data_IF_894139929433
#
_entry.id   IF_894139929433
#
_cell.length_a   1.000
_cell.length_b   1.000
_cell.length_c   1.000
_cell.angle_alpha   90.00
_cell.angle_beta   90.00
_cell.angle_gamma   90.00
#
_symmetry.space_group_name_H-M   'P 1'
#
loop_
_entity.id
_entity.type
_entity.pdbx_description
1 polymer ?
#
# COMPACT_ATOMS: atom_id res chain seq x y z
N UNK A 1 32.04 8.75 -4.97
CA UNK A 1 32.89 9.58 -4.54
C UNK A 1 31.78 10.81 -4.22
N UNK A 2 31.05 10.38 -4.01
CA UNK A 2 29.64 11.27 -3.46
C UNK A 2 28.93 11.59 -1.89
N UNK A 3 28.74 10.00 -1.53
CA UNK A 3 28.01 9.67 -0.28
C UNK A 3 29.07 9.83 1.14
N UNK A 4 30.19 10.16 1.02
CA UNK A 4 31.42 10.21 2.54
C UNK A 4 31.16 11.95 2.66
N UNK A 5 30.99 12.37 1.90
CA UNK A 5 30.76 14.32 2.36
C UNK A 5 29.46 14.48 3.26
N UNK A 6 28.33 14.14 3.47
CA UNK A 6 26.70 14.24 3.54
C UNK A 6 27.04 13.46 5.00
N UNK A 7 27.85 12.38 5.14
CA UNK A 7 27.50 11.72 6.68
C UNK A 7 28.36 13.09 7.72
N UNK A 8 29.58 13.51 6.99
CA UNK A 8 30.57 14.30 7.91
C UNK A 8 29.72 15.82 8.44
N UNK A 9 29.19 16.45 7.69
CA UNK A 9 28.43 17.64 7.82
C UNK A 9 27.00 17.22 8.71
N UNK A 10 26.58 16.42 8.77
CA UNK A 10 25.56 16.13 9.58
C UNK A 10 25.70 15.54 11.15
N UNK A 11 27.14 14.90 11.24
CA UNK A 11 27.95 15.02 12.49
C UNK A 11 28.40 16.26 12.72
N UNK A 12 28.96 17.27 12.09
CA UNK A 12 28.53 18.34 12.60
C UNK A 12 28.04 19.40 12.90
N UNK A 13 26.88 19.30 12.21
CA UNK A 13 25.83 19.64 12.50
C UNK A 13 25.45 19.38 14.08
N UNK A 14 25.31 18.34 14.20
CA UNK A 14 25.04 17.80 15.60
C UNK A 14 25.78 17.38 16.38
N UNK A 15 27.08 17.56 16.60
CA UNK A 15 28.20 18.35 17.64
C UNK A 15 27.88 19.64 17.78
N UNK A 16 27.49 20.99 16.55
CA UNK A 16 26.99 21.89 17.35
C UNK A 16 25.79 22.18 17.70
N UNK A 17 25.05 21.51 18.12
CA UNK A 17 23.39 21.64 18.37
C UNK A 17 24.13 20.86 19.87
N UNK A 18 24.75 19.75 20.02
CA UNK A 18 24.99 19.49 21.32
C UNK A 18 25.65 20.36 22.29
N UNK A 19 26.67 21.53 21.49
CA UNK A 19 27.45 22.51 22.58
C UNK A 19 26.43 23.90 22.83
N UNK A 20 24.98 23.64 21.75
CA UNK A 20 24.44 24.90 22.09
C UNK A 20 23.28 24.35 22.98
N UNK A 21 22.49 23.01 23.23
CA UNK A 21 21.30 23.15 23.89
C UNK A 21 22.34 21.34 24.61
N UNK A 22 22.45 21.53 26.08
CA UNK A 22 22.18 20.09 26.46
C UNK A 22 20.97 19.00 26.66
N UNK A 23 19.94 20.04 26.84
CA UNK A 23 18.69 19.17 26.76
C UNK A 23 18.57 18.58 25.20
N UNK A 24 18.86 19.19 24.13
CA UNK A 24 18.78 18.52 22.84
C UNK A 24 19.58 17.40 22.82
N UNK A 25 20.79 17.03 23.41
CA UNK A 25 21.87 16.18 23.38
C UNK A 25 20.95 14.68 24.28
N UNK A 26 20.46 15.31 24.76
CA UNK A 26 19.95 14.46 25.77
C UNK A 26 18.44 13.59 25.38
N UNK A 27 18.13 14.75 24.44
CA UNK A 27 16.71 14.02 24.05
C UNK A 27 17.17 13.30 22.40
N UNK A 28 18.59 13.43 21.95
CA UNK A 28 19.10 12.85 20.63
C UNK A 28 19.58 11.24 21.23
N UNK A 29 20.22 11.63 22.22
CA UNK A 29 20.70 9.77 22.99
C UNK A 29 19.27 9.32 22.79
N UNK A 30 18.00 9.22 24.10
CA UNK A 30 16.72 8.60 23.74
C UNK A 30 16.24 8.44 22.93
N UNK A 31 16.28 8.90 21.40
CA UNK A 31 15.83 8.70 19.99
C UNK A 31 16.80 7.88 19.84
N UNK A 32 18.12 7.81 19.47
CA UNK A 32 19.00 6.67 18.98
C UNK A 32 18.72 5.32 19.67
N UNK A 33 18.64 5.52 20.82
CA UNK A 33 18.80 4.54 22.05
C UNK A 33 17.24 3.10 21.32
N UNK A 34 15.91 4.14 21.29
CA UNK A 34 14.56 3.45 20.95
C UNK A 34 15.14 2.97 19.39
N UNK A 35 16.03 3.69 18.55
CA UNK A 35 15.94 3.03 16.77
C UNK A 35 16.95 1.95 17.04
N UNK A 36 17.80 2.10 18.04
CA UNK A 36 18.24 0.58 18.11
C UNK A 36 17.34 -0.66 18.71
N UNK A 37 16.75 -0.16 19.66
CA UNK A 37 15.90 -1.32 20.02
C UNK A 37 14.86 -1.70 19.21
N UNK A 38 14.75 -1.00 17.70
CA UNK A 38 13.35 -1.07 17.04
C UNK A 38 13.98 -1.73 15.62
N UNK A 39 15.50 -1.50 15.82
CA UNK A 39 16.04 -1.93 14.47
C UNK A 39 16.72 -3.40 15.52
N UNK A 40 16.69 -3.86 16.34
CA UNK A 40 17.07 -5.38 16.89
C UNK A 40 15.70 -5.90 17.04
N UNK A 41 14.90 -5.16 16.59
CA UNK A 41 13.42 -5.88 16.85
C UNK A 41 12.85 -6.25 17.86
N UNK A 42 13.58 -5.72 19.00
CA UNK A 42 12.85 -6.15 20.66
C UNK A 42 11.34 -6.07 20.79
N UNK A 43 11.20 -7.27 21.54
CA UNK A 43 9.66 -7.01 21.92
C UNK A 43 9.27 -6.23 22.92
N UNK A 44 7.55 -5.76 23.55
CA UNK A 44 7.40 -5.52 24.33
C UNK A 44 8.12 -5.30 25.61
N UNK A 45 8.61 -6.57 26.66
CA UNK A 45 8.74 -6.65 27.44
C UNK A 45 10.61 -5.97 27.71
N UNK A 46 10.95 -6.01 26.26
CA UNK A 46 12.27 -5.16 26.20
C UNK A 46 12.33 -3.92 25.97
N UNK A 47 11.55 -3.44 24.90
CA UNK A 47 11.06 -1.98 25.27
C UNK A 47 10.80 -1.34 26.35
N UNK A 48 10.17 -2.45 27.40
CA UNK A 48 9.61 -1.35 28.95
C UNK A 48 10.95 -1.82 29.78
N UNK A 49 11.86 -2.68 29.46
CA UNK A 49 13.04 -2.59 30.02
C UNK A 49 14.13 -1.57 30.00
N UNK A 50 14.25 -1.35 28.66
CA UNK A 50 14.95 -0.01 28.13
C UNK A 50 14.13 1.39 28.48
N UNK A 51 13.30 1.37 28.39
CA UNK A 51 12.24 2.35 29.27
C UNK A 51 12.74 2.89 30.32
N UNK A 52 12.45 1.75 31.41
CA UNK A 52 13.06 1.60 32.76
C UNK A 52 14.44 2.16 33.03
N UNK A 53 15.31 1.18 32.58
CA UNK A 53 16.41 1.60 32.74
C UNK A 53 16.77 3.06 32.24
N UNK A 54 15.98 3.92 30.87
CA UNK A 54 16.69 4.85 30.85
C UNK A 54 15.83 5.74 31.49
N UNK A 55 15.08 5.73 31.77
CA UNK A 55 14.61 6.79 33.12
C UNK A 55 14.59 6.75 34.42
N UNK A 56 14.99 5.54 34.81
CA UNK A 56 15.34 5.01 36.49
C UNK A 56 14.16 5.00 37.36
N UNK A 57 13.20 4.93 36.18
CA UNK A 57 11.82 4.84 36.71
C UNK A 57 10.77 3.45 36.36
N UNK A 58 10.13 2.85 37.23
CA UNK A 58 9.41 1.46 36.34
C UNK A 58 8.74 1.87 35.16
N UNK A 59 8.46 1.08 34.33
CA UNK A 59 8.12 1.41 33.18
C UNK A 59 7.27 0.66 32.90
N UNK A 60 5.61 0.72 32.40
CA UNK A 60 4.45 0.16 32.05
C UNK A 60 3.57 -0.05 31.02
N UNK A 61 3.09 -0.99 30.50
CA UNK A 61 2.13 -1.42 28.86
C UNK A 61 0.80 -2.20 29.98
N UNK A 62 -0.07 -1.27 29.33
CA UNK A 62 -1.55 -2.19 29.41
C UNK A 62 -1.62 -2.43 27.98
N UNK A 63 -2.34 -3.66 28.00
CA UNK A 63 -2.69 -4.16 26.01
C UNK A 63 -3.86 -5.52 26.58
N UNK A 64 -5.03 -5.47 25.98
CA UNK A 64 -5.98 -6.77 26.08
C UNK A 64 -6.33 -6.51 27.33
N UNK A 65 -6.45 -5.82 28.32
CA UNK A 65 -6.44 -6.34 29.90
C UNK A 65 -5.17 -6.69 30.96
N UNK A 66 -4.33 -6.98 30.02
CA UNK A 66 -3.10 -7.40 30.67
C UNK A 66 -1.92 -6.29 30.75
N UNK A 67 -1.27 -6.46 32.17
CA UNK A 67 -0.56 -5.24 32.31
C UNK A 67 1.06 -6.04 32.66
N UNK A 68 2.07 -5.43 32.12
CA UNK A 68 3.64 -5.76 31.97
C UNK A 68 4.03 -4.40 32.72
N UNK A 69 4.83 -4.54 33.90
CA UNK A 69 5.90 -3.69 34.27
C UNK A 69 7.43 -3.84 34.91
N UNK A 70 8.04 -3.07 34.51
CA UNK A 70 9.81 -3.43 34.51
C UNK A 70 10.22 -2.54 35.52
N UNK A 71 11.24 -2.67 36.65
CA UNK A 71 11.76 -1.89 36.85
C UNK A 71 12.77 -1.27 36.47
N UNK A 72 13.77 -0.32 36.49
CA UNK A 72 14.99 -0.21 35.95
C UNK A 72 16.25 -1.35 36.02
N UNK A 73 16.42 -1.70 36.81
CA UNK A 73 17.19 -3.41 36.86
C UNK A 73 16.54 -4.45 36.06
N UNK A 74 15.48 -3.74 35.25
CA UNK A 74 14.53 -4.98 34.13
C UNK A 74 13.81 -6.35 34.38
N UNK A 75 13.86 -6.47 35.82
CA UNK A 75 13.09 -7.46 36.66
C UNK A 75 11.25 -6.86 36.35
N UNK A 76 10.28 -8.01 36.38
CA UNK A 76 9.22 -8.13 36.45
C UNK A 76 8.60 -7.14 37.93
N UNK A 77 8.22 -6.36 37.48
CA UNK A 77 7.53 -6.08 39.24
C UNK A 77 5.99 -6.45 38.92
N UNK A 78 5.54 -7.67 39.35
CA UNK A 78 4.37 -8.25 39.81
C UNK A 78 3.73 -8.18 41.07
N UNK A 79 4.57 -7.64 42.23
CA UNK A 79 3.39 -7.16 43.69
C UNK A 79 4.31 -5.98 43.82
N UNK A 80 3.20 -5.21 44.47
CA UNK A 80 3.46 -3.73 45.04
C UNK A 80 2.53 -2.58 44.51
N UNK A 81 2.42 -2.02 45.33
CA UNK A 81 1.23 -0.51 45.06
C UNK A 81 1.77 0.07 43.99
N UNK A 82 1.23 0.52 43.00
CA UNK A 82 1.85 0.89 41.56
C UNK A 82 1.90 2.28 42.20
N UNK A 83 2.84 3.19 41.63
CA UNK A 83 3.32 4.62 41.72
C UNK A 83 2.03 5.20 40.72
N UNK A 84 2.56 6.57 40.87
CA UNK A 84 1.89 7.11 39.86
C UNK A 84 1.95 7.44 38.57
N UNK A 85 1.06 6.34 37.53
CA UNK A 85 1.33 6.96 36.37
C UNK A 85 1.55 7.46 35.37
N UNK A 86 3.07 8.61 35.33
CA UNK A 86 3.21 9.60 34.72
C UNK A 86 4.50 9.99 34.20
N UNK A 87 4.88 9.92 32.99
CA UNK A 87 3.77 10.57 31.75
C UNK A 87 3.05 9.00 31.25
N UNK A 88 1.72 9.48 30.71
CA UNK A 88 1.02 7.89 30.10
C UNK A 88 0.80 8.60 28.54
N UNK A 89 0.63 7.44 27.79
CA UNK A 89 0.03 7.95 26.20
C UNK A 89 -0.31 6.43 25.88
N UNK A 90 -1.29 6.77 25.30
CA UNK A 90 -2.72 5.71 24.75
C UNK A 90 -1.85 5.19 23.77
N UNK A 91 -2.19 3.97 23.37
CA UNK A 91 -1.99 3.37 22.47
C UNK A 91 -2.64 1.95 21.47
N UNK A 92 -3.42 2.24 21.01
CA UNK A 92 -4.49 1.35 20.44
C UNK A 92 -5.81 1.52 21.20
N UNK A 93 -5.76 0.20 22.28
CA UNK A 93 -6.54 -0.13 22.82
C UNK A 93 -6.01 -0.55 24.28
N UNK A 94 -5.13 0.19 24.30
CA UNK A 94 -4.04 0.54 25.92
C UNK A 94 -3.55 1.32 25.63
N UNK A 95 -2.15 1.48 27.23
CA UNK A 95 -1.79 2.77 27.50
C UNK A 95 -0.11 2.17 27.74
N UNK A 96 0.71 3.34 27.43
CA UNK A 96 2.12 2.81 28.22
C UNK A 96 2.68 4.12 29.47
N UNK A 97 3.34 4.28 30.22
CA UNK A 97 3.48 5.13 31.37
C UNK A 97 4.91 4.84 31.66
N UNK A 98 5.47 5.52 32.58
CA UNK A 98 6.34 5.28 33.53
C UNK A 98 5.60 5.76 34.87
N UNK A 99 6.26 4.51 36.17
CA UNK A 99 5.46 5.14 37.54
C UNK A 99 6.89 6.09 38.12
N UNK A 100 6.19 7.48 38.15
CA UNK A 100 7.14 8.65 39.00
C UNK A 100 6.05 9.23 40.53
N UNK A 101 6.81 9.14 41.49
CA UNK A 101 6.81 9.77 42.77
C UNK A 101 6.50 11.31 42.41
N UNK A 102 6.39 12.11 42.37
CA UNK A 102 7.00 13.43 42.37
C UNK A 102 7.09 14.10 41.32
N UNK A 103 8.26 15.19 40.77
CA UNK A 103 8.25 15.66 39.80
C UNK A 103 8.81 14.38 38.56
N UNK A 104 8.50 14.88 37.20
CA UNK A 104 8.94 14.72 35.96
C UNK A 104 10.28 15.14 36.00
N UNK A 105 11.30 13.68 35.40
CA UNK A 105 12.45 14.10 34.92
C UNK A 105 12.17 15.05 33.71
N UNK A 106 13.53 15.89 32.98
CA UNK A 106 12.88 16.17 31.65
C UNK A 106 12.56 15.48 30.70
N UNK A 107 13.45 13.98 30.42
CA UNK A 107 13.46 13.00 29.19
C UNK A 107 12.22 12.45 29.61
N UNK A 108 11.44 12.34 30.75
CA UNK A 108 10.19 11.13 31.00
C UNK A 108 9.02 10.92 29.63
N UNK A 109 8.53 12.54 29.57
CA UNK A 109 7.82 12.96 28.37
C UNK A 109 8.40 11.82 27.17
N UNK A 110 9.45 12.64 26.58
CA UNK A 110 10.33 12.57 25.57
C UNK A 110 10.49 10.45 25.76
N UNK A 111 10.57 9.69 26.34
CA UNK A 111 10.80 8.68 26.87
C UNK A 111 9.56 7.67 26.47
N UNK A 112 8.21 8.16 27.14
CA UNK A 112 6.70 7.55 26.95
C UNK A 112 6.62 8.06 25.30
N UNK A 113 6.91 9.07 25.08
CA UNK A 113 6.43 9.20 23.69
C UNK A 113 7.57 8.09 22.64
N UNK A 114 8.50 8.09 22.49
CA UNK A 114 9.32 7.57 22.43
C UNK A 114 8.67 5.58 22.36
N UNK A 115 8.62 5.54 23.82
CA UNK A 115 8.24 3.89 23.76
C UNK A 115 6.43 3.74 23.49
N UNK A 116 5.91 4.38 23.10
CA UNK A 116 4.67 5.00 22.54
C UNK A 116 4.78 4.67 21.15
N UNK A 117 5.38 5.19 20.57
CA UNK A 117 5.82 4.68 18.76
C UNK A 117 6.18 3.46 18.93
N UNK A 118 7.21 3.39 19.38
CA UNK A 118 8.09 1.38 19.16
C UNK A 118 6.62 0.82 19.46
N UNK A 119 5.80 0.97 20.51
CA UNK A 119 4.57 -0.15 21.31
C UNK A 119 4.03 -0.44 19.68
N UNK A 120 3.41 0.84 19.09
CA UNK A 120 2.33 0.79 18.08
C UNK A 120 3.08 0.50 17.10
N UNK A 121 4.49 0.21 16.29
CA UNK A 121 5.05 0.37 15.35
C UNK A 121 5.12 -1.54 15.69
N UNK A 122 5.79 -1.66 16.68
CA UNK A 122 5.63 -3.44 17.01
C UNK A 122 3.94 -4.14 17.09
N UNK A 123 3.37 -3.20 17.01
CA UNK A 123 1.93 -3.60 17.14
C UNK A 123 1.42 -3.96 15.43
N UNK A 124 1.71 -3.01 14.89
CA UNK A 124 1.64 -2.92 12.89
C UNK A 124 2.43 -4.26 12.61
N UNK A 125 3.59 -4.17 12.95
CA UNK A 125 4.42 -5.51 12.76
C UNK A 125 3.61 -6.63 13.02
N UNK A 126 2.63 -6.95 14.44
CA UNK A 126 2.22 -7.95 15.45
C UNK A 126 0.81 -8.03 14.03
N UNK A 127 -0.05 -6.93 13.82
CA UNK A 127 -1.42 -7.04 12.86
C UNK A 127 -0.94 -7.94 11.35
N UNK A 128 -2.25 -8.88 11.59
CA UNK A 128 -2.31 -9.95 10.16
C UNK A 128 -1.94 -9.12 9.00
N UNK A 129 -1.44 -7.59 8.97
CA UNK A 129 -1.90 -6.56 7.49
C UNK A 129 -0.33 -6.66 7.35
N UNK A 130 1.01 -6.94 7.76
CA UNK A 130 2.25 -7.20 7.06
C UNK A 130 2.53 -8.85 6.84
N UNK A 131 1.18 -9.31 7.09
CA UNK A 131 1.52 -11.31 6.41
C UNK A 131 0.55 -11.64 5.05
N UNK A 132 0.35 -10.73 4.76
CA UNK A 132 -0.49 -10.62 3.65
C UNK A 132 0.33 -10.10 2.81
N UNK A 133 1.07 -9.39 2.74
CA UNK A 133 2.14 -8.71 1.94
C UNK A 133 2.87 -10.28 1.59
N UNK A 134 3.70 -10.67 2.45
CA UNK A 134 4.48 -11.77 2.23
C UNK A 134 3.72 -12.97 1.33
N UNK A 135 2.61 -12.57 1.95
CA UNK A 135 1.26 -14.10 1.41
C UNK A 135 1.77 -13.87 -0.52
N UNK A 136 1.18 -12.14 -0.77
CA UNK A 136 0.90 -11.84 -2.52
C UNK A 136 2.19 -11.60 -3.14
N UNK A 137 3.42 -11.67 -2.22
CA UNK A 137 4.48 -11.37 -2.97
C UNK A 137 5.28 -12.80 -3.76
N UNK A 138 4.98 -12.94 -5.03
CA UNK A 138 5.71 -13.94 -5.87
C UNK A 138 7.45 -13.83 -5.88
N UNK A 139 8.25 -13.14 -5.21
CA UNK A 139 9.79 -12.95 -4.55
C UNK A 139 9.83 -13.65 -3.66
N UNK A 140 9.25 -13.85 -3.00
CA UNK A 140 9.34 -14.75 -1.45
C UNK A 140 9.24 -16.12 -1.75
N UNK A 141 10.25 -16.73 -1.21
CA UNK A 141 10.12 -18.30 -0.79
C UNK A 141 8.81 -18.81 -0.72
N UNK A 142 7.89 -20.16 -1.36
CA UNK A 142 6.91 -20.88 -1.07
C UNK A 142 7.14 -21.01 0.74
N UNK A 143 8.11 -21.23 1.27
CA UNK A 143 7.97 -21.71 2.54
C UNK A 143 7.79 -20.33 3.70
N UNK A 144 8.58 -19.61 2.97
CA UNK A 144 8.22 -17.83 3.86
C UNK A 144 6.24 -17.18 4.08
N UNK A 145 6.13 -17.83 2.41
CA UNK A 145 4.48 -17.61 2.42
C UNK A 145 3.33 -18.73 3.01
N UNK A 146 4.23 -20.04 3.15
CA UNK A 146 3.47 -20.98 4.03
C UNK A 146 3.66 -20.67 5.49
N UNK A 147 4.69 -19.83 6.46
CA UNK A 147 4.45 -19.73 7.54
C UNK A 147 3.68 -18.63 7.67
N UNK A 148 3.65 -17.56 6.54
CA UNK A 148 2.30 -16.46 6.40
C UNK A 148 1.37 -17.03 6.75
N UNK A 149 0.50 -17.98 5.51
CA UNK A 149 -0.60 -18.62 5.88
C UNK A 149 -1.09 -19.23 6.69
N UNK A 150 -0.28 -19.85 7.49
CA UNK A 150 -0.73 -20.81 9.00
C UNK A 150 -0.57 -19.33 9.97
N UNK A 151 -0.28 -18.25 9.87
CA UNK A 151 -0.18 -17.05 10.63
C UNK A 151 -1.72 -16.40 10.82
N UNK A 152 -2.34 -16.83 9.33
CA UNK A 152 -3.57 -16.13 9.07
C UNK A 152 -4.50 -17.70 9.58
N UNK A 153 -4.10 -18.34 9.84
CA UNK A 153 -4.94 -19.72 9.94
C UNK A 153 -5.44 -20.32 8.75
N UNK A 154 -4.23 -20.42 7.35
CA UNK A 154 -5.08 -20.32 6.03
C UNK A 154 -4.52 -22.04 5.67
N UNK A 155 -4.65 -23.20 5.11
CA UNK A 155 -4.48 -23.89 4.73
C UNK A 155 -3.62 -23.53 3.21
N UNK A 156 -2.65 -24.27 3.14
CA UNK A 156 -2.10 -24.02 1.08
C UNK A 156 -3.64 -23.86 0.80
N UNK A 157 -4.37 -24.73 0.32
CA UNK A 157 -5.40 -25.21 -0.08
C UNK A 157 -6.13 -24.61 -0.59
N UNK A 158 -6.33 -23.84 0.88
CA UNK A 158 -7.58 -23.03 0.87
C UNK A 158 -8.19 -22.30 -0.59
N UNK A 159 -9.52 -21.75 -0.32
CA UNK A 159 -9.93 -21.23 -2.04
C UNK A 159 -9.86 -19.91 -1.35
N UNK A 160 -9.20 -18.71 -2.21
CA UNK A 160 -9.13 -17.51 -2.01
C UNK A 160 -9.04 -16.46 -3.06
N UNK A 161 -9.65 -15.15 -3.00
CA UNK A 161 -8.74 -14.09 -3.82
C UNK A 161 -8.32 -13.12 -3.50
N UNK A 162 -7.81 -12.43 -4.25
CA UNK A 162 -7.31 -10.85 -3.59
C UNK A 162 -8.14 -9.37 -4.37
N UNK A 163 -8.26 -9.15 -3.58
CA UNK A 163 -9.03 -7.89 -4.25
C UNK A 163 -8.24 -6.17 -3.89
N UNK A 164 -7.78 -5.83 -4.87
CA UNK A 164 -7.19 -4.64 -5.50
C UNK A 164 -8.12 -3.17 -5.62
N UNK A 165 -7.51 -2.31 -4.01
CA UNK A 165 -8.51 -0.95 -4.15
C UNK A 165 -7.68 0.11 -4.19
N UNK A 166 -7.67 1.65 -4.11
CA UNK A 166 -6.69 2.52 -3.59
C UNK A 166 -6.35 2.18 -2.66
N UNK A 167 -5.33 2.90 -2.02
CA UNK A 167 -4.68 2.56 -0.53
C UNK A 167 -5.52 3.15 0.23
N UNK A 168 -6.16 4.11 0.48
CA UNK A 168 -7.22 5.04 1.08
C UNK A 168 -8.91 4.82 1.42
N UNK A 169 -9.37 3.12 0.07
CA UNK A 169 -10.46 2.47 0.05
C UNK A 169 -10.57 0.91 1.02
N UNK A 170 -10.67 0.92 2.47
CA UNK A 170 -10.32 -0.21 3.04
C UNK A 170 -11.75 -1.02 2.53
N UNK A 171 -11.98 -2.15 2.70
CA UNK A 171 -12.86 -2.96 2.85
C UNK A 171 -12.87 -3.67 4.38
N UNK A 172 -13.88 -3.53 4.64
CA UNK A 172 -14.44 -3.63 6.18
C UNK A 172 -13.73 -5.38 6.53
N UNK A 173 -13.35 -5.77 7.77
CA UNK A 173 -13.42 -6.99 8.75
C UNK A 173 -12.12 -8.06 7.74
N UNK A 174 -11.88 -7.49 6.69
CA UNK A 174 -10.72 -8.30 5.99
C UNK A 174 -9.36 -8.33 6.25
N UNK A 175 -8.53 -9.38 5.80
CA UNK A 175 -7.46 -8.87 6.25
C UNK A 175 -6.62 -8.49 5.07
N UNK A 176 -5.77 -6.90 5.39
CA UNK A 176 -5.66 -6.62 4.42
C UNK A 176 -4.05 -5.58 4.60
N UNK A 177 -3.50 -5.34 3.28
CA UNK A 177 -1.95 -4.49 3.22
C UNK A 177 -1.98 -3.39 2.34
N UNK A 178 -1.40 -2.14 2.46
CA UNK A 178 -1.09 -1.80 1.27
C UNK A 178 0.25 -1.72 0.83
N UNK A 179 0.19 -1.95 -0.77
CA UNK A 179 1.56 -2.72 -1.07
C UNK A 179 2.17 -1.64 -2.47
N UNK A 180 2.88 -1.23 -2.33
CA UNK A 180 3.99 -0.33 -3.30
C UNK A 180 3.78 -1.64 -4.91
N UNK A 181 2.93 -1.07 -6.08
CA UNK A 181 3.32 -1.73 -7.00
C UNK A 181 3.88 -0.32 -8.01
N UNK A 182 4.22 -0.97 -9.04
CA UNK A 182 4.64 -0.39 -10.55
C UNK A 182 4.06 0.79 -11.06
N UNK A 183 2.66 0.55 -10.67
CA UNK A 183 0.95 1.58 -10.53
C UNK A 183 0.99 2.21 -9.52
N UNK A 184 1.81 2.67 -8.59
CA UNK A 184 1.63 3.27 -6.95
C UNK A 184 0.98 2.38 -5.82
N UNK A 185 0.71 3.02 -5.01
CA UNK A 185 0.36 2.04 -3.50
C UNK A 185 -1.42 1.73 -3.69
N UNK A 186 -1.32 0.42 -3.61
CA UNK A 186 -2.63 -0.33 -4.01
C UNK A 186 -2.82 -1.18 -2.67
N UNK A 187 -4.23 -1.06 -2.34
CA UNK A 187 -4.81 -2.03 -1.17
C UNK A 187 -5.23 -3.07 -1.41
N UNK A 188 -4.01 -4.45 -1.12
CA UNK A 188 -4.48 -5.79 -1.47
C UNK A 188 -5.48 -6.26 -0.45
N UNK A 189 -6.43 -6.80 -0.47
CA UNK A 189 -7.25 -7.47 0.91
C UNK A 189 -7.85 -9.32 0.14
N UNK A 190 -7.54 -9.53 1.66
CA UNK A 190 -8.14 -10.95 1.23
C UNK A 190 -9.49 -11.84 1.39
N UNK A 191 -9.70 -12.11 0.03
CA UNK A 191 -11.19 -12.45 0.51
C UNK A 191 -11.28 -13.78 0.44
N UNK A 192 -12.00 -14.96 1.65
CA UNK A 192 -12.16 -16.28 1.74
C UNK A 192 -13.21 -17.05 1.58
N UNK A 193 -14.72 -15.57 1.52
CA UNK A 193 -15.85 -15.68 1.27
C UNK A 193 -16.85 -16.05 0.22
N UNK A 194 -15.64 -14.88 -0.32
CA UNK A 194 -16.69 -14.61 -1.89
C UNK A 194 -17.73 -13.30 -1.15
N UNK A 195 -17.88 -12.91 -0.07
CA UNK A 195 -18.84 -11.90 0.51
C UNK A 195 -18.34 -10.54 0.55
N UNK A 196 -16.96 -10.31 0.05
CA UNK A 196 -16.04 -8.87 0.31
C UNK A 196 -16.93 -8.16 -0.83
N UNK A 197 -17.80 -6.80 -0.77
CA UNK A 197 -18.18 -6.15 -1.67
C UNK A 197 -17.67 -5.18 -1.22
N UNK A 198 -16.80 -4.09 -2.75
CA UNK A 198 -15.95 -3.23 -2.60
C UNK A 198 -16.92 -1.86 -2.66
N UNK A 199 -17.05 -0.94 -1.96
CA UNK A 199 -17.57 0.10 -1.86
C UNK A 199 -17.03 1.15 -2.55
N UNK A 200 -15.97 1.62 -3.57
CA UNK A 200 -14.76 2.18 -4.58
C UNK A 200 -14.68 0.89 -5.80
N UNK A 201 -13.54 1.97 -6.48
CA UNK A 201 -13.19 0.96 -7.65
C UNK A 201 -12.20 -0.53 -7.14
N UNK A 202 -12.48 -1.35 -7.54
CA UNK A 202 -12.13 -2.35 -7.06
C UNK A 202 -11.12 -3.52 -8.59
N UNK A 203 -10.32 -4.39 -8.51
CA UNK A 203 -10.02 -5.14 -8.95
C UNK A 203 -9.92 -6.18 -8.47
N UNK A 204 -10.91 -7.43 -9.10
CA UNK A 204 -10.94 -8.60 -8.48
C UNK A 204 -10.20 -9.75 -8.95
N UNK A 205 -8.84 -10.44 -8.10
CA UNK A 205 -8.06 -11.11 -8.87
C UNK A 205 -8.95 -12.72 -8.71
N UNK A 206 -8.53 -13.87 -9.39
CA UNK A 206 -9.40 -15.02 -10.11
C UNK A 206 -9.33 -15.58 -8.56
N UNK A 207 -10.26 -16.46 -8.49
CA UNK A 207 -10.46 -17.66 -6.82
C UNK A 207 -9.37 -18.13 -7.25
N UNK A 208 -8.19 -18.76 -6.23
CA UNK A 208 -7.03 -19.48 -6.44
C UNK A 208 -6.92 -20.03 -5.52
N UNK A 209 -6.00 -21.14 -5.03
CA UNK A 209 -5.42 -21.69 -4.29
C UNK A 209 -4.48 -20.75 -2.80
N UNK A 210 -4.22 -20.73 -1.56
CA UNK A 210 -3.77 -19.90 -1.04
C UNK A 210 -2.67 -20.00 -1.46
N UNK A 211 -2.02 -20.80 -1.86
CA UNK A 211 -0.44 -20.60 -2.23
C UNK A 211 -0.31 -20.33 -3.32
N UNK A 212 -0.78 -19.91 -4.41
CA UNK A 212 -1.55 -18.96 -5.57
C UNK A 212 -1.54 -18.06 -5.01
N UNK A 213 -1.77 -17.32 -4.04
CA UNK A 213 -1.86 -15.81 -3.93
C UNK A 213 -1.31 -14.90 -4.54
N UNK A 214 -0.08 -14.80 -4.73
CA UNK A 214 0.59 -13.83 -6.08
C UNK A 214 -0.12 -13.45 -6.87
N UNK A 215 -0.59 -14.71 -7.73
CA UNK A 215 -1.16 -15.17 -8.66
C UNK A 215 -2.44 -14.09 -9.22
N UNK A 216 -3.46 -14.23 -7.93
CA UNK A 216 -4.83 -13.27 -8.00
C UNK A 216 -4.42 -12.13 -7.53
N UNK A 217 -3.50 -11.64 -6.79
CA UNK A 217 -2.80 -10.36 -6.64
C UNK A 217 -2.38 -9.58 -7.67
N UNK A 218 -1.67 -10.13 -8.80
CA UNK A 218 -0.75 -9.65 -9.94
C UNK A 218 -2.35 -9.11 -10.45
N UNK A 219 -3.31 -10.06 -11.09
CA UNK A 219 -4.83 -10.30 -12.38
C UNK A 219 -5.36 -9.11 -11.24
N UNK A 220 -5.68 -9.40 -9.99
CA UNK A 220 -6.25 -8.51 -9.29
C UNK A 220 -5.69 -6.40 -9.71
N UNK A 221 -4.90 -6.64 -9.34
CA UNK A 221 -3.54 -5.12 -9.82
C UNK A 221 -4.38 -4.28 -11.01
N UNK A 222 -3.71 -5.30 -12.05
CA UNK A 222 -4.39 -5.43 -13.33
C UNK A 222 -5.60 -5.39 -13.70
N UNK A 223 -7.06 -5.34 -13.17
CA UNK A 223 -8.15 -4.91 -13.08
C UNK A 223 -8.27 -3.92 -12.43
N UNK A 224 -8.06 -3.71 -11.39
CA UNK A 224 -8.13 -2.48 -10.94
C UNK A 224 -7.77 -1.27 -11.60
N UNK A 225 -6.68 -1.19 -12.49
CA UNK A 225 -5.97 -0.22 -12.88
C UNK A 225 -7.16 0.02 -14.55
N UNK A 226 -7.85 -1.23 -14.71
CA UNK A 226 -9.14 -1.01 -15.60
C UNK A 226 -10.28 -0.48 -15.57
N UNK A 227 -10.32 -0.34 -14.38
CA UNK A 227 -11.89 0.28 -13.52
C UNK A 227 -11.76 1.58 -13.93
N UNK A 228 -13.32 2.48 -14.24
CA UNK A 228 -13.54 3.67 -14.12
C UNK A 228 -15.19 4.22 -13.76
N UNK A 229 -15.48 5.38 -13.70
CA UNK A 229 -16.72 5.34 -12.97
C UNK A 229 -17.93 4.40 -13.57
N UNK A 230 -18.06 4.27 -14.82
CA UNK A 230 -19.36 3.18 -15.87
C UNK A 230 -18.68 1.93 -15.28
N UNK A 231 -17.56 1.24 -15.07
CA UNK A 231 -17.25 0.17 -14.58
C UNK A 231 -16.23 0.16 -13.07
N UNK A 232 -16.74 0.18 -11.78
CA UNK A 232 -16.17 0.35 -11.13
C UNK A 232 -15.51 -0.99 -10.24
N UNK A 233 -15.92 -1.94 -10.64
CA UNK A 233 -15.68 -3.40 -10.16
C UNK A 233 -15.09 -4.27 -11.27
N UNK A 234 -14.02 -4.43 -11.84
CA UNK A 234 -13.63 -5.65 -12.46
C UNK A 234 -13.01 -6.79 -12.39
N UNK A 235 -13.60 -7.88 -12.79
CA UNK A 235 -12.86 -9.25 -12.17
C UNK A 235 -12.09 -9.68 -13.32
N UNK A 236 -11.03 -9.81 -13.05
CA UNK A 236 -10.00 -10.72 -13.48
C UNK A 236 -9.80 -12.01 -14.20
N UNK A 237 -10.90 -12.35 -13.82
CA UNK A 237 -11.40 -13.42 -15.10
C UNK A 237 -12.12 -12.87 -15.96
N UNK A 238 -12.44 -11.98 -16.51
CA UNK A 238 -12.88 -11.61 -17.38
C UNK A 238 -12.47 -10.97 -18.65
N UNK A 239 -10.86 -10.86 -17.92
CA UNK A 239 -9.57 -9.74 -19.12
C UNK A 239 -9.51 -11.15 -20.08
N UNK A 240 -9.46 -12.44 -19.87
CA UNK A 240 -8.33 -13.20 -20.73
C UNK A 240 -7.15 -13.19 -21.17
N UNK A 241 -7.13 -13.31 -22.14
CA UNK A 241 -6.12 -12.94 -22.89
C UNK A 241 -5.56 -11.31 -22.93
N UNK A 242 -6.44 -10.73 -22.53
CA UNK A 242 -5.66 -9.36 -22.22
C UNK A 242 -4.43 -9.13 -20.90
N UNK A 243 -5.30 -10.04 -20.36
CA UNK A 243 -4.12 -10.20 -18.74
C UNK A 243 -2.43 -10.28 -19.91
N UNK A 244 -2.49 -11.15 -20.80
CA UNK A 244 -0.90 -11.23 -21.34
C UNK A 244 0.05 -9.84 -22.26
N UNK A 245 -1.70 -8.87 -22.83
CA UNK A 245 -1.03 -7.89 -22.73
C UNK A 245 -0.73 -6.67 -21.70
N UNK A 246 -1.53 -6.82 -20.87
CA UNK A 246 -1.14 -6.32 -19.33
C UNK A 246 0.14 -6.46 -18.81
N UNK A 247 0.56 -7.70 -19.05
CA UNK A 247 2.29 -8.73 -18.75
C UNK A 247 3.25 -7.41 -19.46
N UNK A 248 3.02 -7.47 -20.51
CA UNK A 248 3.59 -6.77 -21.82
C UNK A 248 4.04 -5.10 -21.59
N UNK A 249 2.32 -4.43 -20.58
CA UNK A 249 3.18 -3.36 -20.55
C UNK A 249 3.88 -2.47 -19.55
N UNK A 250 4.86 -1.65 -20.73
CA UNK A 250 6.35 -0.86 -19.53
C UNK A 250 5.85 0.79 -19.77
N UNK A 251 5.60 1.02 -18.45
CA UNK A 251 5.42 2.42 -18.53
C UNK A 251 7.32 3.39 -19.11
N UNK A 252 8.11 2.63 -19.44
CA UNK A 252 9.32 3.61 -19.75
C UNK A 252 9.12 3.43 -21.13
N UNK A 253 8.43 2.36 -22.01
CA UNK A 253 8.04 2.21 -23.00
C UNK A 253 6.78 2.22 -23.60
N UNK A 254 6.27 3.82 -23.66
CA UNK A 254 4.90 3.64 -24.24
C UNK A 254 5.21 3.66 -25.70
N UNK A 255 4.16 3.09 -26.68
CA UNK A 255 3.83 2.78 -27.70
C UNK A 255 3.28 4.20 -28.10
N UNK A 256 3.60 4.28 -30.10
CA UNK A 256 3.35 5.88 -30.35
C UNK A 256 1.70 5.56 -30.47
N UNK A 257 1.13 4.66 -31.26
CA UNK A 257 -0.29 4.44 -31.00
C UNK A 257 -0.96 5.17 -29.71
N UNK A 258 -0.72 4.48 -28.34
CA UNK A 258 -0.80 5.27 -27.24
C UNK A 258 -0.40 6.53 -26.76
N UNK A 259 0.61 7.22 -27.55
CA UNK A 259 1.02 8.79 -27.51
C UNK A 259 -0.05 9.43 -28.55
N UNK A 260 -0.33 9.25 -29.71
CA UNK A 260 -1.35 9.65 -30.56
C UNK A 260 -2.28 9.32 -29.82
N UNK A 261 -3.04 8.65 -29.20
CA UNK A 261 -3.92 8.55 -28.80
C UNK A 261 -4.66 9.36 -27.14
N UNK A 262 -3.26 10.01 -26.59
CA UNK A 262 -3.27 10.95 -25.67
C UNK A 262 -3.64 11.70 -26.01
N UNK A 263 -3.12 12.32 -27.20
CA UNK A 263 -3.25 13.49 -27.96
C UNK A 263 -4.38 14.00 -28.24
N UNK A 264 -4.93 12.95 -28.16
CA UNK A 264 -6.40 13.82 -29.40
C UNK A 264 -7.28 14.67 -28.07
N UNK A 265 -8.10 15.16 -28.81
CA UNK A 265 -9.48 16.28 -28.06
C UNK A 265 -10.24 15.34 -27.75
N UNK A 266 -11.26 15.43 -26.95
CA UNK A 266 -11.98 14.84 -26.10
C UNK A 266 -13.51 14.46 -27.34
N UNK A 267 -13.36 15.13 -28.17
CA UNK A 267 -14.36 15.07 -29.50
C UNK A 267 -13.65 14.58 -30.54
N UNK A 268 -12.12 14.18 -30.78
CA UNK A 268 -11.85 13.34 -31.75
C UNK A 268 -11.83 11.63 -30.75
N UNK A 269 -11.43 11.69 -30.04
CA UNK A 269 -11.61 10.69 -28.75
C UNK A 269 -13.01 9.95 -29.01
N UNK A 270 -13.82 10.68 -28.72
CA UNK A 270 -15.63 10.08 -28.87
C UNK A 270 -15.67 9.64 -29.65
N UNK A 271 -15.79 10.37 -31.14
CA UNK A 271 -16.13 10.17 -32.63
C UNK A 271 -14.71 8.71 -32.84
N UNK A 272 -13.77 8.96 -32.71
CA UNK A 272 -12.34 7.29 -33.08
C UNK A 272 -13.57 6.65 -31.91
N UNK A 273 -13.82 6.05 -31.20
CA UNK A 273 -14.66 5.43 -29.87
C UNK A 273 -15.72 4.76 -30.97
N UNK A 274 -16.86 5.81 -30.90
CA UNK A 274 -18.02 5.22 -31.66
C UNK A 274 -17.62 5.11 -33.05
N UNK A 275 -16.64 5.01 -33.86
CA UNK A 275 -16.19 4.64 -35.30
C UNK A 275 -15.93 2.66 -35.07
N UNK A 276 -15.40 2.86 -33.87
CA UNK A 276 -14.55 1.29 -33.91
C UNK A 276 -16.10 0.49 -32.93
N UNK A 277 -16.62 1.55 -32.11
CA UNK A 277 -17.83 0.58 -31.96
C UNK A 277 -19.27 -0.07 -32.78
N UNK A 278 -18.96 0.88 -33.94
CA UNK A 278 -20.26 0.67 -34.80
C UNK A 278 -19.44 -0.01 -36.20
N UNK A 279 -21.21 -0.78 -36.83
CA UNK A 279 -20.88 -1.55 -38.13
C UNK A 279 -20.36 -0.85 -38.99
N UNK A 280 -21.06 0.65 -38.71
CA UNK A 280 -20.93 1.29 -40.39
C UNK A 280 -21.01 2.68 -40.14
N UNK A 281 -20.28 3.86 -41.21
CA UNK A 281 -20.67 5.02 -40.84
C UNK A 281 -21.90 6.15 -40.61
N UNK A 282 -23.15 5.08 -41.06
CA UNK A 282 -24.65 5.83 -40.77
C UNK A 282 -24.78 5.58 -39.43
N UNK A 283 -24.66 4.46 -38.90
CA UNK A 283 -24.44 3.84 -37.66
C UNK A 283 -24.22 5.27 -36.42
N UNK A 284 -22.83 5.15 -37.39
CA UNK A 284 -21.72 5.92 -36.19
C UNK A 284 -22.29 7.45 -36.14
N UNK A 285 -22.59 8.14 -37.03
CA UNK A 285 -23.32 9.01 -37.71
C UNK A 285 -24.70 9.80 -36.62
N UNK A 286 -25.38 8.44 -36.62
CA UNK A 286 -26.88 8.86 -36.13
C UNK A 286 -26.32 8.57 -34.47
N UNK A 287 -25.59 8.07 -34.33
CA UNK A 287 -25.23 7.68 -32.43
C UNK A 287 -24.73 9.29 -32.23
N UNK A 288 -23.97 9.78 -32.97
CA UNK A 288 -23.19 11.18 -32.94
C UNK A 288 -24.27 12.09 -33.12
N UNK A 289 -24.96 11.80 -33.54
CA UNK A 289 -26.14 13.25 -33.98
C UNK A 289 -25.21 14.01 -35.02
N UNK A 290 -24.79 13.33 -35.80
CA UNK A 290 -23.54 14.55 -37.06
C UNK A 290 -24.21 13.91 -38.26
N UNK A 291 -24.34 14.81 -39.47
CA UNK A 291 -24.18 14.41 -40.51
C UNK A 291 -22.93 13.27 -41.14
N UNK A 292 -23.76 12.70 -41.99
CA UNK A 292 -22.97 11.16 -42.44
C UNK A 292 -21.49 11.93 -42.89
N UNK A 293 -22.22 13.30 -44.21
CA UNK A 293 -20.59 13.71 -44.78
C UNK A 293 -19.45 14.13 -43.91
N UNK A 294 -19.92 14.93 -42.73
CA UNK A 294 -19.37 15.41 -41.80
C UNK A 294 -18.25 14.67 -41.15
N UNK A 295 -19.27 12.95 -40.35
CA UNK A 295 -18.63 12.14 -39.56
C UNK A 295 -17.45 11.79 -41.31
N UNK A 296 -17.57 11.44 -42.00
CA UNK A 296 -16.58 10.64 -43.09
C UNK A 296 -15.25 12.06 -43.32
N UNK A 297 -15.41 13.49 -43.65
CA UNK A 297 -14.61 14.01 -43.07
C UNK A 297 -13.19 14.41 -42.55
N UNK A 298 -14.07 13.65 -40.80
CA UNK A 298 -13.43 13.38 -39.37
C UNK A 298 -12.88 12.15 -39.50
N UNK A 299 -13.67 10.97 -40.11
CA UNK A 299 -13.01 9.96 -40.45
C UNK A 299 -11.64 9.73 -41.13
N UNK A 300 -11.67 10.20 -42.21
CA UNK A 300 -10.55 10.43 -43.18
C UNK A 300 -9.44 11.47 -42.33
N UNK A 301 -9.58 12.41 -41.29
CA UNK A 301 -8.85 13.10 -40.70
C UNK A 301 -7.97 12.20 -39.60
N UNK A 302 -9.12 11.67 -38.93
CA UNK A 302 -8.50 11.02 -37.93
C UNK A 302 -7.51 9.47 -38.44
N UNK A 303 -8.08 9.02 -39.63
CA UNK A 303 -6.72 8.37 -40.62
C UNK A 303 -5.64 8.74 -40.40
N UNK A 304 -5.72 9.97 -41.10
CA UNK A 304 -4.23 10.49 -41.24
C UNK A 304 -3.42 11.08 -39.74
N UNK A 305 -3.98 11.11 -39.11
CA UNK A 305 -3.47 11.45 -37.48
C UNK A 305 -3.12 9.94 -37.07
N UNK A 306 -3.95 9.37 -37.20
CA UNK A 306 -3.64 7.59 -36.30
C UNK A 306 -2.98 7.01 -37.39
N UNK A 307 -2.75 6.98 -38.70
CA UNK A 307 -1.58 6.54 -39.47
C UNK A 307 -2.32 4.94 -39.88
N UNK A 308 -3.58 4.46 -39.44
CA UNK A 308 -4.47 3.68 -40.17
C UNK A 308 -5.81 4.06 -40.03
N UNK A 309 -6.53 2.82 -40.62
CA UNK A 309 -8.51 3.16 -40.73
C UNK A 309 -8.67 2.21 -39.35
N UNK A 310 -9.10 2.77 -38.37
CA UNK A 310 -9.39 2.43 -37.17
C UNK A 310 -10.84 1.40 -37.31
N UNK A 311 -11.48 1.31 -38.63
CA UNK A 311 -12.77 0.31 -39.03
C UNK A 311 -12.38 -0.69 -39.87
N UNK A 312 -10.98 -1.02 -40.20
CA UNK A 312 -10.38 -2.48 -40.38
C UNK A 312 -10.31 -3.06 -39.34
N UNK A 313 -10.11 -4.58 -39.35
CA UNK A 313 -9.58 -5.50 -38.29
C UNK A 313 -8.60 -5.09 -37.82
N UNK A 314 -7.19 -5.00 -38.65
CA UNK A 314 -6.32 -4.52 -38.28
C UNK A 314 -6.24 -3.18 -37.19
N UNK A 315 -6.84 -2.36 -37.95
CA UNK A 315 -6.94 -0.84 -37.08
C UNK A 315 -7.79 -0.89 -35.69
N UNK A 316 -8.93 -1.43 -35.85
CA UNK A 316 -9.51 -2.03 -34.40
C UNK A 316 -8.75 -2.97 -33.25
N UNK A 317 -7.64 -3.81 -34.04
CA UNK A 317 -6.84 -3.74 -32.79
C UNK A 317 -5.97 -3.05 -32.20
N UNK A 318 -5.61 -2.54 -32.79
CA UNK A 318 -4.49 -1.20 -32.79
C UNK A 318 -5.19 -0.19 -31.68
N UNK A 319 -6.25 0.16 -32.25
CA UNK A 319 -7.22 1.03 -31.31
C UNK A 319 -7.43 0.30 -30.21
N UNK A 320 -8.07 -0.59 -29.87
CA UNK A 320 -8.36 -1.16 -28.72
C UNK A 320 -6.79 -1.80 -27.79
N UNK A 321 -5.95 -2.49 -28.55
CA UNK A 321 -4.76 -2.55 -27.73
C UNK A 321 -3.84 -0.90 -27.33
N UNK A 322 -3.92 0.15 -27.99
CA UNK A 322 -3.25 1.51 -27.84
C UNK A 322 -4.51 2.29 -26.11
N UNK A 323 -5.61 1.64 -26.75
CA UNK A 323 -6.20 2.76 -25.54
C UNK A 323 -6.31 1.34 -24.09
N UNK A 324 -6.30 -0.21 -24.57
CA UNK A 324 -5.95 -0.84 -23.12
C UNK A 324 -4.68 -0.36 -22.31
N UNK A 325 -3.55 -0.04 -23.14
CA UNK A 325 -2.69 0.47 -22.19
C UNK A 325 -2.41 1.90 -22.27
N UNK A 326 -3.50 2.72 -22.86
CA UNK A 326 -3.43 3.76 -21.93
C UNK A 326 -3.87 4.15 -20.87
N UNK A 327 -5.07 3.11 -20.83
CA UNK A 327 -5.89 3.14 -19.47
C UNK A 327 -4.96 2.46 -18.31
N UNK A 328 -4.00 1.52 -18.65
CA UNK A 328 -3.42 0.83 -17.57
C UNK A 328 -2.54 1.79 -17.25
N UNK A 329 -1.95 2.60 -18.01
CA UNK A 329 -1.01 3.45 -17.50
C UNK A 329 -1.72 4.85 -17.14
N UNK A 330 -3.01 5.81 -17.42
CA UNK A 330 -3.27 6.85 -16.90
C UNK A 330 -4.02 6.58 -15.58
N UNK A 331 -3.12 6.47 -14.24
CA UNK A 331 -4.00 6.85 -13.01
C UNK A 331 -2.99 7.22 -12.14
#
# INVERSE_FOLDING_TARGET
MVHHRDGVQMQELVDKLIMLDPQASENLKVVSYFDTLISGRVGLDGLLRGSAALSGAVAGAERNGKVSRFDPDGLSVRTGTPGQRRPVRVVGSGSVWLERDGRLHANDEMIVDRLAFATELLAARSRPVGRLEVIIDATRPLEERSIALATLRLEPSTRIRIIATAADCPIAAAPAAVVPTRYGMVRATLDVSGGSTPDCRAGLGPWVRADHAPDSWEKAVIAHRLTDSDIPVVDATDLGAMLNLARAYDPDFVHDDTKVLAGLDDRSAEILRVLVDTNSLRAAAAKLAMHHSTLQAKHESLVDVLGYDPRTIAGRMRYLSAEFYRRIGSA
#
